data_IF_370192578241
#
_entry.id   IF_370192578241
#
_cell.length_a   1.000
_cell.length_b   1.000
_cell.length_c   1.000
_cell.angle_alpha   90.00
_cell.angle_beta   90.00
_cell.angle_gamma   90.00
#
_symmetry.space_group_name_H-M   'P 1'
#
loop_
_entity.id
_entity.type
_entity.pdbx_description
1 polymer ?
#
# COMPACT_ATOMS: atom_id res chain seq x y z
N UNK A 1 -43.17 50.82 -23.34
CA UNK A 1 -41.65 50.49 -23.32
C UNK A 1 -41.65 48.93 -21.84
N UNK A 2 -41.12 48.40 -22.01
CA UNK A 2 -40.49 46.92 -21.12
C UNK A 2 -40.07 45.94 -21.86
N UNK A 3 -38.77 46.29 -22.78
CA UNK A 3 -38.35 45.06 -23.19
C UNK A 3 -36.99 44.27 -22.14
N UNK A 4 -37.48 45.04 -20.88
CA UNK A 4 -36.15 44.23 -20.00
C UNK A 4 -36.48 42.98 -19.30
N UNK A 5 -37.59 42.76 -19.29
CA UNK A 5 -37.77 41.48 -18.49
C UNK A 5 -38.02 40.31 -19.10
N UNK A 6 -37.92 39.97 -20.33
CA UNK A 6 -37.54 38.96 -21.58
C UNK A 6 -36.15 38.22 -21.31
N UNK A 7 -35.34 39.30 -21.38
CA UNK A 7 -33.61 39.04 -21.50
C UNK A 7 -32.93 38.69 -20.33
N UNK A 8 -33.11 39.09 -18.87
CA UNK A 8 -33.03 38.31 -17.71
C UNK A 8 -33.52 37.25 -17.62
N UNK A 9 -34.84 37.13 -17.90
CA UNK A 9 -35.50 35.54 -17.54
C UNK A 9 -34.56 34.17 -18.57
N UNK A 10 -34.05 34.61 -19.84
CA UNK A 10 -33.37 33.44 -20.50
C UNK A 10 -32.09 33.43 -20.14
N UNK A 11 -31.76 34.27 -19.58
CA UNK A 11 -30.24 33.78 -18.59
C UNK A 11 -30.74 33.03 -17.29
N UNK A 12 -31.39 33.92 -16.12
CA UNK A 12 -31.72 33.06 -15.09
C UNK A 12 -32.56 31.58 -15.70
N UNK A 13 -33.44 31.64 -16.98
CA UNK A 13 -33.37 30.07 -17.10
C UNK A 13 -32.29 29.27 -17.78
N UNK A 14 -31.22 29.61 -18.37
CA UNK A 14 -29.98 29.26 -19.25
C UNK A 14 -29.16 28.74 -17.48
N UNK A 15 -29.19 29.38 -16.63
CA UNK A 15 -28.34 29.54 -15.52
C UNK A 15 -28.62 28.41 -14.36
N UNK A 16 -30.18 28.41 -14.25
CA UNK A 16 -30.58 27.32 -13.96
C UNK A 16 -31.04 26.08 -14.77
N UNK A 17 -31.42 25.91 -15.75
CA UNK A 17 -30.92 24.47 -16.68
C UNK A 17 -29.37 23.94 -16.65
N UNK A 18 -28.39 25.32 -16.42
CA UNK A 18 -26.85 24.35 -16.30
C UNK A 18 -26.66 23.76 -14.75
N UNK A 19 -27.21 24.59 -13.99
CA UNK A 19 -27.49 23.70 -12.96
C UNK A 19 -27.94 22.61 -12.47
N UNK A 20 -29.33 22.45 -13.14
CA UNK A 20 -30.02 21.35 -12.69
C UNK A 20 -29.64 20.01 -13.72
N UNK A 21 -28.22 20.47 -14.76
CA UNK A 21 -28.08 19.61 -15.70
C UNK A 21 -26.49 18.98 -14.64
N UNK A 22 -25.84 19.81 -13.97
CA UNK A 22 -25.22 19.69 -13.18
C UNK A 22 -25.63 18.80 -11.78
N UNK A 23 -26.35 19.32 -11.34
CA UNK A 23 -26.97 18.52 -10.11
C UNK A 23 -27.17 17.08 -10.74
N UNK A 24 -27.74 16.63 -11.52
CA UNK A 24 -28.29 15.43 -12.01
C UNK A 24 -27.40 14.52 -12.73
N UNK A 25 -26.10 14.96 -13.30
CA UNK A 25 -25.09 14.44 -13.30
C UNK A 25 -24.53 14.27 -11.80
N UNK A 26 -24.25 14.92 -11.22
CA UNK A 26 -23.28 14.62 -9.74
C UNK A 26 -24.35 13.55 -9.19
N UNK A 27 -25.45 13.76 -8.73
CA UNK A 27 -26.21 12.91 -8.34
C UNK A 27 -26.04 11.28 -9.43
N UNK A 28 -26.38 11.08 -10.59
CA UNK A 28 -25.72 10.38 -11.22
C UNK A 28 -24.64 9.49 -11.19
N UNK A 29 -23.80 10.15 -11.35
CA UNK A 29 -22.25 9.59 -11.03
C UNK A 29 -22.23 9.21 -9.08
N UNK A 30 -22.98 9.74 -8.27
CA UNK A 30 -23.03 9.66 -7.25
C UNK A 30 -23.67 7.92 -6.85
N UNK A 31 -24.65 7.90 -7.53
CA UNK A 31 -25.25 6.52 -7.29
C UNK A 31 -24.56 5.42 -8.00
N UNK A 32 -24.50 6.06 -9.40
CA UNK A 32 -23.39 4.77 -9.89
C UNK A 32 -21.69 4.44 -9.26
N UNK A 33 -21.51 4.91 -8.78
CA UNK A 33 -20.20 5.01 -8.24
C UNK A 33 -19.88 3.39 -7.66
N UNK A 34 -18.84 3.14 -8.05
CA UNK A 34 -18.75 1.45 -7.52
C UNK A 34 -17.82 2.13 -5.38
N UNK A 35 -18.27 1.05 -4.66
CA UNK A 35 -17.86 0.71 -3.41
C UNK A 35 -16.50 0.30 -3.49
N UNK A 36 -15.22 1.47 -2.09
CA UNK A 36 -13.95 1.57 -2.49
C UNK A 36 -13.51 0.09 -2.41
N UNK A 37 -14.08 -0.81 -2.13
CA UNK A 37 -13.42 -2.37 -2.22
C UNK A 37 -13.28 -2.37 -3.75
N UNK A 38 -14.40 -2.93 -4.66
CA UNK A 38 -14.49 -2.53 -6.23
C UNK A 38 -13.53 -2.16 -6.75
N UNK A 39 -13.53 -0.80 -6.64
CA UNK A 39 -13.03 0.01 -7.05
C UNK A 39 -11.21 0.06 -6.83
N UNK A 40 -10.92 -0.38 -5.61
CA UNK A 40 -9.43 -0.92 -5.01
C UNK A 40 -9.18 -2.33 -5.96
N UNK A 41 -9.73 -3.04 -6.62
CA UNK A 41 -10.09 -4.64 -6.84
C UNK A 41 -10.13 -4.08 -8.57
N UNK A 42 -10.66 -3.22 -8.98
CA UNK A 42 -10.66 -2.82 -10.24
C UNK A 42 -9.28 -2.04 -10.71
N UNK A 43 -8.39 -1.13 -9.66
CA UNK A 43 -7.45 -0.85 -10.39
C UNK A 43 -6.57 -2.48 -10.10
N UNK A 44 -6.51 -3.17 -9.66
CA UNK A 44 -5.55 -4.40 -9.00
C UNK A 44 -4.93 -3.99 -8.01
N UNK A 45 -5.25 -3.75 -6.79
CA UNK A 45 -4.84 -4.14 -5.84
C UNK A 45 -6.07 -5.67 -4.71
N UNK A 46 -5.38 -6.47 -3.99
CA UNK A 46 -6.16 -7.55 -3.58
C UNK A 46 -6.06 -7.22 -1.79
N UNK A 47 -7.33 -7.02 -1.10
CA UNK A 47 -7.94 -7.04 -0.04
C UNK A 47 -7.42 -7.89 0.37
N UNK A 48 -6.96 -7.24 2.38
CA UNK A 48 -6.85 -7.93 3.17
C UNK A 48 -8.28 -8.91 3.77
N UNK A 49 -9.44 -8.41 3.65
CA UNK A 49 -10.76 -8.70 4.03
C UNK A 49 -10.84 -10.19 3.59
N UNK A 50 -10.38 -10.36 2.06
CA UNK A 50 -10.82 -11.27 1.50
C UNK A 50 -9.75 -12.67 1.56
N UNK A 51 -8.86 -12.26 2.22
CA UNK A 51 -7.96 -13.28 2.92
C UNK A 51 -8.48 -14.37 4.22
N UNK A 52 -7.99 -15.61 3.77
CA UNK A 52 -8.39 -16.64 5.56
C UNK A 52 -7.47 -16.13 6.13
N UNK A 53 -6.21 -15.14 6.25
CA UNK A 53 -5.50 -14.83 7.30
C UNK A 53 -5.92 -13.69 7.53
N UNK A 54 -6.70 -12.78 7.63
CA UNK A 54 -6.89 -11.44 7.31
C UNK A 54 -6.80 -11.08 8.75
N UNK A 55 -7.05 -11.37 10.09
CA UNK A 55 -6.65 -11.56 11.38
C UNK A 55 -5.31 -11.00 11.39
N UNK A 56 -4.35 -11.67 11.20
CA UNK A 56 -2.37 -11.94 11.22
C UNK A 56 -2.26 -10.54 10.51
N UNK A 57 -3.03 -10.51 9.16
CA UNK A 57 -2.59 -9.78 7.64
C UNK A 57 -3.18 -8.38 8.44
N UNK A 58 -3.98 -7.95 9.43
CA UNK A 58 -4.34 -6.55 9.64
C UNK A 58 -3.74 -6.25 11.02
N UNK A 59 -3.36 -6.90 11.96
CA UNK A 59 -2.20 -6.65 12.55
C UNK A 59 -0.22 -6.38 12.12
N UNK A 60 -0.12 -7.02 11.07
CA UNK A 60 0.94 -6.59 10.39
C UNK A 60 0.77 -4.98 9.76
N UNK A 61 -0.37 -4.98 8.80
CA UNK A 61 -0.94 -3.86 8.73
C UNK A 61 -0.23 -2.68 9.69
N UNK A 62 -0.93 -3.22 10.57
CA UNK A 62 -1.25 -1.81 12.03
C UNK A 62 0.22 -1.67 12.28
N UNK A 63 1.20 -2.50 12.88
CA UNK A 63 2.39 -2.77 13.35
C UNK A 63 3.18 -1.79 12.02
N UNK A 64 3.27 -2.19 10.97
CA UNK A 64 3.33 -1.61 10.10
C UNK A 64 3.51 0.12 9.95
N UNK A 65 2.47 0.53 9.91
CA UNK A 65 1.80 1.83 10.22
C UNK A 65 1.36 2.37 11.54
N UNK A 66 1.31 1.74 12.75
CA UNK A 66 1.39 2.34 13.61
C UNK A 66 1.12 3.94 14.34
N UNK A 67 1.80 4.24 14.29
CA UNK A 67 2.38 5.99 14.18
C UNK A 67 1.75 7.07 13.36
N UNK A 68 1.20 6.53 12.21
CA UNK A 68 0.28 7.09 11.25
C UNK A 68 -1.38 7.09 11.53
N UNK A 69 -1.56 5.75 11.58
CA UNK A 69 -2.78 5.02 12.37
C UNK A 69 -3.03 6.24 13.47
N UNK A 70 -1.94 6.09 14.26
CA UNK A 70 -2.78 6.48 15.72
C UNK A 70 -2.86 8.40 15.49
N UNK A 71 -1.89 9.01 14.41
CA UNK A 71 -2.28 10.29 13.87
C UNK A 71 -3.41 10.88 13.49
N UNK A 72 -3.80 9.84 12.89
CA UNK A 72 -5.31 9.06 11.93
C UNK A 72 -6.55 9.14 13.21
N UNK A 73 -5.84 8.54 14.28
CA UNK A 73 -7.17 8.83 15.21
C UNK A 73 -8.47 8.34 14.75
N UNK A 74 -8.38 7.03 14.09
CA UNK A 74 -9.40 6.46 13.73
C UNK A 74 -10.68 6.03 14.79
N UNK A 75 -12.03 7.05 14.41
CA UNK A 75 -13.05 7.11 15.21
C UNK A 75 -12.69 7.16 16.58
N UNK A 76 -11.72 7.79 16.69
CA UNK A 76 -11.35 7.94 18.65
C UNK A 76 -11.06 7.17 19.12
N UNK A 77 -10.55 5.73 18.63
CA UNK A 77 -9.89 4.69 19.33
C UNK A 77 -8.45 5.18 19.01
N UNK A 78 -8.03 5.22 18.17
CA UNK A 78 -6.58 5.18 17.96
C UNK A 78 -5.70 6.12 18.92
N UNK A 79 -5.58 6.13 19.67
CA UNK A 79 -4.36 7.05 20.55
C UNK A 79 -2.80 6.44 20.79
N UNK A 80 -1.89 6.78 21.26
CA UNK A 80 -0.56 6.06 21.61
C UNK A 80 -0.47 5.12 23.10
N UNK A 81 -1.74 5.16 23.75
CA UNK A 81 -1.65 4.07 24.54
C UNK A 81 -2.33 2.73 23.75
N UNK A 82 -2.54 2.77 23.16
CA UNK A 82 -3.34 1.30 22.46
C UNK A 82 -2.46 0.29 22.17
N UNK A 83 -3.18 -0.80 22.68
CA UNK A 83 -2.54 -2.20 22.30
C UNK A 83 -2.46 -2.63 21.10
N UNK A 84 -1.57 -3.51 20.70
CA UNK A 84 -1.46 -3.64 19.38
C UNK A 84 -2.54 -4.42 18.50
N UNK A 85 -2.95 -5.63 19.54
CA UNK A 85 -4.05 -6.20 19.31
C UNK A 85 -5.62 -5.53 19.12
N UNK A 86 -5.74 -4.27 19.71
CA UNK A 86 -6.57 -3.62 19.30
C UNK A 86 -6.77 -3.13 18.62
N UNK A 87 -5.79 -2.40 17.91
CA UNK A 87 -5.69 -1.13 16.94
C UNK A 87 -5.51 -2.06 15.82
N UNK A 88 -5.12 -3.25 15.62
CA UNK A 88 -5.73 -4.22 14.66
C UNK A 88 -7.26 -4.37 14.63
N UNK A 89 -7.52 -4.61 14.90
CA UNK A 89 -9.18 -4.90 15.40
C UNK A 89 -10.29 -4.36 14.92
N UNK A 90 -9.60 -2.77 15.52
CA UNK A 90 -10.43 -1.20 15.16
C UNK A 90 -9.92 -1.39 13.77
N UNK A 91 -8.87 -1.76 13.08
CA UNK A 91 -8.13 -1.28 11.96
C UNK A 91 -9.11 -2.23 10.88
N UNK A 92 -9.31 -3.72 11.42
CA UNK A 92 -10.21 -3.87 10.55
C UNK A 92 -11.59 -3.70 10.39
N UNK A 93 -12.00 -3.86 11.90
CA UNK A 93 -13.60 -3.28 11.69
C UNK A 93 -13.89 -1.86 10.60
N UNK A 94 -12.73 -0.87 11.11
CA UNK A 94 -12.79 0.21 10.04
C UNK A 94 -12.24 0.23 8.71
N UNK A 95 -11.54 -0.78 8.12
CA UNK A 95 -11.39 -1.40 6.44
C UNK A 95 -12.49 -2.03 6.20
N UNK A 96 -13.17 -3.05 6.66
CA UNK A 96 -14.47 -3.67 6.31
C UNK A 96 -15.69 -2.95 6.30
N UNK A 97 -15.81 -2.27 7.22
CA UNK A 97 -16.79 -0.74 6.93
C UNK A 97 -16.89 0.08 5.83
N UNK A 98 -15.37 0.44 5.67
CA UNK A 98 -15.89 1.27 5.00
C UNK A 98 -15.29 0.96 3.00
N UNK A 99 -14.64 -0.10 2.86
CA UNK A 99 -14.33 -0.59 1.78
C UNK A 99 -15.85 -1.55 0.83
N UNK A 100 -17.13 -1.82 2.32
CA UNK A 100 -18.02 -2.20 1.53
C UNK A 100 -19.34 -0.68 1.63
N UNK A 101 -19.00 0.59 2.65
CA UNK A 101 -20.15 1.01 2.26
C UNK A 101 -19.46 2.50 1.68
N UNK A 102 -18.41 3.33 1.59
CA UNK A 102 -18.04 4.31 1.02
C UNK A 102 -17.93 4.02 -0.63
N UNK A 103 -18.04 5.18 -0.85
CA UNK A 103 -18.07 5.53 -2.23
C UNK A 103 -16.68 5.85 -2.83
N UNK A 104 -16.39 5.15 -4.49
CA UNK A 104 -15.03 5.56 -4.84
C UNK A 104 -14.44 7.10 -4.62
N UNK A 105 -15.45 8.36 -4.64
CA UNK A 105 -15.00 10.04 -4.69
C UNK A 105 -14.43 10.78 -3.79
N UNK A 106 -13.85 9.41 -2.74
CA UNK A 106 -12.50 9.77 -1.88
C UNK A 106 -11.31 9.24 -2.04
N UNK A 107 -10.39 10.06 -1.83
CA UNK A 107 -9.23 9.44 -1.88
C UNK A 107 -8.51 8.22 -1.75
N UNK A 108 -8.14 7.15 -2.39
CA UNK A 108 -7.94 5.68 -2.41
C UNK A 108 -6.51 5.06 -1.97
N UNK A 109 -5.86 6.37 -1.42
CA UNK A 109 -4.41 6.04 -0.73
C UNK A 109 -4.35 5.47 0.49
N UNK A 110 -5.00 5.85 1.50
CA UNK A 110 -5.55 5.12 2.91
C UNK A 110 -5.87 4.30 2.78
N UNK A 111 -6.36 3.85 1.94
CA UNK A 111 -7.00 2.53 1.65
C UNK A 111 -6.76 1.22 1.15
N UNK A 112 -5.45 1.97 0.01
CA UNK A 112 -4.82 1.18 -0.59
C UNK A 112 -3.45 0.72 0.49
N UNK A 113 -3.23 2.24 1.27
CA UNK A 113 -1.90 1.58 2.50
C UNK A 113 -2.99 0.60 3.27
N UNK A 114 -3.50 0.70 4.11
CA UNK A 114 -3.96 0.05 5.32
C UNK A 114 -4.81 -1.47 4.96
N UNK A 115 -5.46 -1.32 4.04
CA UNK A 115 -6.99 -2.13 3.70
C UNK A 115 -6.68 -3.44 2.08
N UNK A 116 -5.32 -2.77 1.75
CA UNK A 116 -5.13 -4.06 0.95
C UNK A 116 -3.60 -4.54 1.38
N UNK A 117 -3.29 -5.50 0.71
CA UNK A 117 -1.95 -6.33 0.87
C UNK A 117 -1.00 -5.63 0.49
N UNK A 118 0.30 -5.66 1.71
CA UNK A 118 1.48 -5.37 0.92
C UNK A 118 2.13 -5.93 -0.22
N UNK A 119 3.31 -6.16 -0.39
CA UNK A 119 4.43 -6.61 -1.22
C UNK A 119 4.94 -7.65 -0.15
N UNK A 120 5.31 -7.47 1.69
CA UNK A 120 5.79 -7.80 2.24
C UNK A 120 4.43 -9.03 2.49
N UNK A 121 2.89 -8.66 2.93
CA UNK A 121 1.81 -9.83 3.17
C UNK A 121 2.03 -10.62 1.85
N UNK A 122 1.86 -10.04 0.56
CA UNK A 122 1.62 -11.60 -0.40
C UNK A 122 2.95 -12.19 -0.33
N UNK A 123 4.06 -12.04 0.20
CA UNK A 123 4.75 -12.88 0.11
C UNK A 123 5.23 -13.79 1.34
N UNK A 124 4.66 -12.97 2.60
CA UNK A 124 4.27 -13.93 3.48
C UNK A 124 3.25 -14.99 3.38
N UNK A 125 2.49 -14.52 2.42
CA UNK A 125 1.43 -15.42 2.20
C UNK A 125 1.94 -16.95 1.34
N UNK A 126 2.90 -16.75 0.25
CA UNK A 126 3.27 -17.72 0.04
C UNK A 126 3.94 -18.51 0.56
N UNK A 127 4.94 -17.70 1.72
CA UNK A 127 6.20 -18.74 2.52
C UNK A 127 6.37 -17.95 3.79
N UNK A 128 5.32 -18.50 4.92
CA UNK A 128 5.80 -18.09 6.39
C UNK A 128 6.77 -18.07 7.06
N UNK A 129 7.29 -17.03 7.63
CA UNK A 129 8.97 -17.15 8.21
C UNK A 129 10.06 -16.35 7.40
N UNK A 130 9.83 -16.06 6.13
CA UNK A 130 10.53 -15.42 5.88
C UNK A 130 11.09 -14.16 6.18
N UNK A 131 11.85 -13.99 6.62
CA UNK A 131 12.60 -12.67 7.28
C UNK A 131 13.58 -11.89 6.15
N UNK A 132 13.45 -10.45 6.58
CA UNK A 132 14.45 -9.68 5.69
C UNK A 132 15.76 -9.52 5.47
N UNK A 133 16.48 -9.35 4.59
CA UNK A 133 18.17 -9.47 4.46
C UNK A 133 18.55 -9.11 5.42
N UNK A 134 19.63 -9.66 5.76
CA UNK A 134 20.74 -9.14 6.98
C UNK A 134 22.24 -9.20 6.20
N UNK A 135 22.76 -8.28 7.26
CA UNK A 135 23.72 -8.08 7.07
C UNK A 135 25.30 -9.28 6.46
N UNK A 136 25.13 -10.24 7.19
CA UNK A 136 25.89 -10.99 6.46
C UNK A 136 25.31 -11.97 5.76
N UNK A 137 23.98 -12.06 5.11
CA UNK A 137 23.58 -12.61 3.99
C UNK A 137 23.74 -11.83 2.75
N UNK A 138 23.75 -10.15 2.86
CA UNK A 138 23.81 -9.75 2.00
C UNK A 138 25.64 -9.51 1.24
N UNK A 139 26.93 -9.37 2.48
CA UNK A 139 28.38 -9.93 2.72
C UNK A 139 28.42 -11.39 1.43
N UNK A 140 27.73 -12.47 1.69
CA UNK A 140 27.47 -13.71 0.87
C UNK A 140 26.67 -13.57 -0.73
N UNK A 141 25.71 -12.43 -0.77
CA UNK A 141 25.22 -12.60 -2.23
C UNK A 141 26.06 -11.70 -2.84
N UNK A 142 26.95 -10.87 -2.36
CA UNK A 142 28.50 -9.77 -2.58
C UNK A 142 29.55 -11.10 -2.74
N UNK A 143 29.86 -11.56 -2.17
CA UNK A 143 30.62 -13.05 -1.88
C UNK A 143 30.62 -13.65 -3.56
N UNK A 144 29.58 -13.50 -4.08
CA UNK A 144 29.29 -14.54 -5.32
C UNK A 144 30.37 -13.36 -6.42
N UNK A 145 30.75 -14.17 -7.80
CA UNK A 145 31.78 -13.40 -8.49
C UNK A 145 31.37 -12.67 -9.44
N UNK A 146 29.79 -12.02 -9.34
CA UNK A 146 29.18 -11.23 -9.89
C UNK A 146 28.75 -9.46 -9.52
N UNK A 147 29.64 -8.78 -9.90
CA UNK A 147 29.15 -7.52 -9.39
C UNK A 147 27.83 -6.58 -9.48
N UNK A 148 26.71 -7.56 -9.50
CA UNK A 148 25.43 -7.71 -10.48
C UNK A 148 24.43 -6.47 -9.16
N UNK A 149 24.75 -6.14 -8.17
CA UNK A 149 24.90 -5.16 -7.00
C UNK A 149 25.09 -4.18 -7.69
N UNK A 150 26.45 -3.57 -7.67
CA UNK A 150 27.01 -2.09 -8.26
C UNK A 150 26.66 -2.02 -9.57
N UNK A 151 26.56 -3.26 -10.37
CA UNK A 151 26.58 -2.95 -11.64
C UNK A 151 25.23 -2.94 -12.66
N UNK A 152 24.61 -3.88 -11.82
CA UNK A 152 22.97 -3.72 -12.30
C UNK A 152 21.56 -3.65 -11.47
N UNK A 153 21.70 -3.83 -10.19
CA UNK A 153 20.65 -3.72 -9.25
C UNK A 153 20.45 -2.34 -8.84
N UNK A 154 21.15 -1.59 -8.49
CA UNK A 154 21.55 -0.19 -7.79
C UNK A 154 21.28 0.74 -8.85
N UNK A 155 22.00 0.64 -10.19
CA UNK A 155 21.48 1.80 -11.01
C UNK A 155 20.13 0.93 -12.10
N UNK A 156 19.38 0.07 -11.74
CA UNK A 156 18.35 -0.30 -11.53
C UNK A 156 17.24 0.72 -11.43
N UNK A 157 17.74 0.54 -9.71
CA UNK A 157 16.79 1.40 -8.64
C UNK A 157 17.04 2.59 -8.83
N UNK A 158 17.95 3.42 -9.27
CA UNK A 158 19.15 4.74 -9.12
C UNK A 158 19.07 4.87 -7.77
N UNK A 159 19.65 3.84 -7.46
CA UNK A 159 20.30 3.77 -5.94
C UNK A 159 21.78 4.09 -6.23
N UNK A 160 22.67 4.83 -5.20
CA UNK A 160 24.09 4.77 -5.35
C UNK A 160 24.64 3.98 -4.50
N UNK A 161 25.85 3.48 -5.30
CA UNK A 161 27.11 2.67 -4.67
C UNK A 161 28.15 3.37 -3.86
N UNK A 162 28.49 2.97 -2.83
CA UNK A 162 29.68 3.30 -1.97
C UNK A 162 30.58 2.10 -2.03
N UNK A 163 31.86 2.73 -2.69
CA UNK A 163 32.77 1.20 -2.96
C UNK A 163 33.85 1.73 -1.55
N UNK A 164 33.70 2.68 -0.68
CA UNK A 164 34.42 3.11 0.38
C UNK A 164 33.57 1.89 1.66
N UNK A 165 32.24 2.30 1.67
CA UNK A 165 31.60 1.94 3.14
C UNK A 165 30.86 0.79 2.62
N UNK A 166 30.84 -0.46 2.01
CA UNK A 166 30.16 -1.39 1.88
C UNK A 166 28.91 -1.26 2.75
N UNK A 167 28.77 -1.44 4.36
CA UNK A 167 28.06 -0.62 4.86
C UNK A 167 27.05 -0.58 4.68
N UNK A 168 27.25 1.20 4.20
CA UNK A 168 26.55 2.60 3.25
C UNK A 168 25.54 2.05 2.36
N UNK A 169 26.41 0.74 1.86
CA UNK A 169 25.70 0.10 0.46
C UNK A 169 24.01 -0.87 0.98
N UNK A 170 24.92 -1.31 2.20
CA UNK A 170 23.85 -2.33 2.44
C UNK A 170 22.53 -1.29 3.33
N UNK A 171 23.23 -0.49 3.82
CA UNK A 171 22.10 0.48 4.59
C UNK A 171 21.17 0.71 3.49
N UNK A 172 21.43 0.96 2.36
CA UNK A 172 20.88 2.38 1.41
C UNK A 172 19.79 1.25 0.72
N UNK A 173 20.46 -0.31 0.69
CA UNK A 173 19.93 -1.67 0.23
C UNK A 173 18.43 -1.65 0.73
N UNK A 174 18.66 -1.99 2.05
CA UNK A 174 17.71 -2.50 3.04
C UNK A 174 16.71 -1.79 2.99
N UNK A 175 17.20 -0.15 3.68
CA UNK A 175 15.92 0.81 3.61
C UNK A 175 15.29 0.66 2.02
N UNK A 176 15.64 0.47 0.84
CA UNK A 176 14.92 0.30 -0.38
C UNK A 176 13.94 -0.83 -0.36
N UNK A 177 14.43 -2.32 -0.17
CA UNK A 177 14.13 -3.18 0.09
C UNK A 177 12.67 -3.36 1.29
N UNK A 178 12.94 -2.61 2.43
CA UNK A 178 11.55 -2.32 3.71
C UNK A 178 10.93 -1.17 3.10
N UNK A 179 11.16 -0.12 2.19
CA UNK A 179 10.23 0.79 1.54
C UNK A 179 9.31 -0.17 0.34
N UNK A 180 10.31 -0.67 -0.64
CA UNK A 180 9.27 -1.54 -1.43
C UNK A 180 8.29 -2.42 -0.53
N UNK A 181 8.90 -3.20 0.36
CA UNK A 181 7.64 -4.38 1.00
C UNK A 181 6.76 -3.78 1.97
N UNK A 182 6.58 -2.50 2.27
CA UNK A 182 5.67 -1.96 2.80
C UNK A 182 4.55 -1.58 1.56
N UNK A 183 5.09 -1.25 0.53
CA UNK A 183 4.33 -0.48 -0.80
C UNK A 183 2.94 -2.01 -0.88
N UNK A 184 1.68 -0.77 -1.05
CA UNK A 184 0.41 -2.01 -1.61
C UNK A 184 0.97 -2.56 -2.33
N UNK A 185 0.72 -3.64 -2.46
CA UNK A 185 0.95 -5.22 -3.91
C UNK A 185 -0.32 -4.33 -4.56
N UNK A 186 0.44 -4.25 -5.80
CA UNK A 186 -0.43 -4.17 -7.29
C UNK A 186 -0.32 -5.55 -8.36
N UNK A 187 -1.04 -6.32 -8.63
CA UNK A 187 -0.46 -7.53 -9.45
C UNK A 187 0.43 -7.64 -10.69
N UNK A 188 0.24 -5.79 -11.41
CA UNK A 188 1.13 -5.59 -12.58
C UNK A 188 2.98 -6.05 -11.71
N UNK A 189 2.95 -5.58 -10.84
CA UNK A 189 4.14 -5.88 -9.68
C UNK A 189 5.15 -6.63 -9.79
N UNK A 190 4.71 -7.95 -10.48
CA UNK A 190 5.59 -8.88 -10.41
C UNK A 190 6.69 -9.52 -10.92
N UNK A 191 7.34 -8.00 -11.25
CA UNK A 191 8.82 -8.69 -11.66
C UNK A 191 9.41 -7.87 -10.89
N UNK A 192 8.98 -6.75 -9.87
CA UNK A 192 9.44 -6.30 -8.64
C UNK A 192 9.58 -7.13 -7.42
N UNK A 193 8.25 -7.73 -7.51
CA UNK A 193 8.20 -8.86 -6.55
C UNK A 193 9.38 -10.19 -6.35
N UNK A 194 9.45 -10.92 -7.63
CA UNK A 194 10.22 -11.55 -7.60
C UNK A 194 12.03 -10.88 -7.46
N UNK A 195 12.31 -9.91 -7.79
CA UNK A 195 13.36 -9.37 -7.62
C UNK A 195 13.58 -8.99 -6.12
N UNK A 196 12.73 -8.87 -5.15
CA UNK A 196 12.57 -8.68 -3.94
C UNK A 196 12.60 -10.18 -3.19
N UNK A 197 11.62 -10.91 -3.67
CA UNK A 197 11.93 -12.19 -2.95
C UNK A 197 13.23 -12.72 -3.12
N UNK A 198 14.15 -12.74 -4.62
CA UNK A 198 15.57 -12.67 -4.69
C UNK A 198 16.31 -12.18 -3.51
N UNK A 199 16.67 -10.79 -3.87
CA UNK A 199 17.65 -10.05 -3.36
C UNK A 199 17.10 -9.38 -1.93
N UNK A 200 15.88 -9.30 -1.55
CA UNK A 200 15.28 -8.60 -0.24
C UNK A 200 15.22 -9.71 1.10
N UNK A 201 14.58 -10.99 0.58
CA UNK A 201 14.26 -12.38 1.63
C UNK A 201 15.53 -13.01 2.08
N UNK A 202 15.05 -13.57 3.13
CA UNK A 202 15.65 -14.87 3.65
C UNK A 202 14.67 -16.24 3.64
N UNK A 203 15.30 -17.44 3.83
CA UNK A 203 14.48 -18.41 4.01
C UNK A 203 15.58 -18.98 4.89
N UNK A 204 14.43 -19.12 6.64
CA UNK A 204 15.06 -19.21 7.73
C UNK A 204 15.90 -21.08 7.52
N UNK A 205 15.03 -21.80 6.51
CA UNK A 205 15.76 -23.14 6.25
C UNK A 205 16.93 -22.77 5.87
N UNK A 206 17.56 -22.15 5.01
CA UNK A 206 18.98 -22.18 4.71
C UNK A 206 19.79 -21.62 5.96
N UNK A 207 19.73 -20.99 6.95
CA UNK A 207 20.15 -20.70 7.97
C UNK A 207 20.54 -21.72 9.18
N UNK A 208 19.65 -22.52 9.30
CA UNK A 208 19.45 -23.76 10.26
C UNK A 208 20.23 -24.60 9.53
N UNK A 209 20.19 -24.90 8.43
CA UNK A 209 20.73 -26.43 7.31
C UNK A 209 22.04 -26.06 7.54
N UNK A 210 22.84 -24.45 7.69
CA UNK A 210 24.37 -24.63 7.49
C UNK A 210 25.09 -24.23 8.66
N UNK A 211 24.40 -23.91 9.60
CA UNK A 211 25.10 -23.53 11.31
C UNK A 211 25.00 -24.71 12.22
N UNK A 212 24.32 -25.44 11.25
CA UNK A 212 24.10 -27.18 12.00
C UNK A 212 24.88 -28.30 11.03
N UNK A 213 25.99 -27.89 10.41
CA UNK A 213 26.91 -28.30 9.13
C UNK A 213 28.55 -28.01 9.45
#
# INVERSE_FOLDING_TARGET
>A
MNYALGVNTSHLAWGVGVLGFLSTVISFTYWTAPPIGVALEDEGYRLISESRDKEELYRRSFLRNKNVLIDMNLDGQMNDGIEDDEGSIALNIWCDLNLSKKLFFVSLTKYKQFCALSMSDVLWLEKKGQQTLNINKFHYILGKPEGRFKNTLFPRFRLTWDDKNLKRSYDIWKNWCEFELSKPYFFESGRIKNTIKVNCMMDEGELYARFSS
#
